data_IF_712580741001
#
_entry.id   IF_712580741001
#
_cell.length_a   1.000
_cell.length_b   1.000
_cell.length_c   1.000
_cell.angle_alpha   90.00
_cell.angle_beta   90.00
_cell.angle_gamma   90.00
#
_symmetry.space_group_name_H-M   'P 1'
#
loop_
_entity.id
_entity.type
_entity.pdbx_description
1 polymer ?
#
# COMPACT_ATOMS: atom_id res chain seq x y z
N UNK A 1 -103.79 77.92 -0.42
CA UNK A 1 -104.20 77.48 -2.39
C UNK A 1 -103.98 79.39 -2.65
N UNK A 2 -103.17 79.13 -4.03
CA UNK A 2 -103.53 78.18 -4.93
C UNK A 2 -101.74 77.79 -5.57
N UNK A 3 -101.07 76.48 -5.67
CA UNK A 3 -101.33 75.71 -7.27
C UNK A 3 -100.63 76.67 -8.21
N UNK A 4 -99.06 75.95 -8.75
CA UNK A 4 -98.94 75.93 -10.21
C UNK A 4 -97.35 75.92 -10.12
N UNK A 5 -97.53 74.66 -10.81
CA UNK A 5 -96.10 74.63 -12.14
C UNK A 5 -94.93 74.50 -12.09
N UNK A 6 -94.47 73.16 -12.26
CA UNK A 6 -93.20 72.85 -12.61
C UNK A 6 -92.58 73.06 -14.35
N UNK A 7 -91.88 73.60 -14.45
CA UNK A 7 -91.03 74.12 -15.49
C UNK A 7 -89.65 73.42 -15.88
N UNK A 8 -89.49 72.59 -16.41
CA UNK A 8 -88.47 71.72 -16.91
C UNK A 8 -87.20 72.67 -17.67
N UNK A 9 -85.73 71.84 -16.72
CA UNK A 9 -84.74 72.60 -17.72
C UNK A 9 -84.82 72.03 -19.10
N UNK A 10 -84.23 73.36 -20.32
CA UNK A 10 -84.17 72.90 -21.29
C UNK A 10 -82.66 72.13 -21.61
N UNK A 11 -82.46 71.39 -22.50
CA UNK A 11 -81.06 71.17 -22.82
C UNK A 11 -79.97 72.53 -22.94
N UNK A 12 -79.13 72.58 -22.48
CA UNK A 12 -78.66 73.63 -22.96
C UNK A 12 -77.20 73.18 -24.04
N UNK A 13 -77.48 73.32 -25.50
CA UNK A 13 -76.78 72.94 -26.45
C UNK A 13 -75.87 73.20 -26.63
N UNK A 14 -74.54 72.36 -26.68
CA UNK A 14 -73.18 72.68 -27.04
C UNK A 14 -72.78 73.00 -27.83
N UNK A 15 -72.32 74.46 -27.37
CA UNK A 15 -72.13 76.00 -28.14
C UNK A 15 -69.96 75.96 -28.24
N UNK A 16 -69.25 75.27 -29.09
CA UNK A 16 -67.75 75.43 -28.71
C UNK A 16 -67.45 76.74 -29.84
N UNK A 17 -67.17 77.71 -28.57
CA UNK A 17 -66.93 79.21 -28.94
C UNK A 17 -65.62 79.10 -27.86
N UNK A 18 -64.29 79.13 -28.72
CA UNK A 18 -63.37 79.49 -27.80
C UNK A 18 -63.39 81.17 -27.15
N UNK A 19 -63.48 80.97 -25.53
CA UNK A 19 -63.00 82.34 -25.42
C UNK A 19 -61.52 82.43 -24.61
N UNK A 20 -61.11 83.48 -25.47
CA UNK A 20 -59.98 83.98 -24.91
C UNK A 20 -59.41 84.53 -24.13
N UNK A 21 -58.97 84.82 -22.71
CA UNK A 21 -58.50 85.55 -21.47
C UNK A 21 -57.01 85.97 -22.23
N UNK A 22 -57.03 87.64 -22.95
CA UNK A 22 -56.04 88.26 -22.50
C UNK A 22 -55.22 89.05 -21.59
N UNK A 23 -54.65 88.50 -21.10
CA UNK A 23 -53.54 88.40 -19.68
C UNK A 23 -52.94 89.90 -20.33
N UNK A 24 -52.71 90.94 -19.17
CA UNK A 24 -52.54 92.22 -19.08
C UNK A 24 -51.23 91.97 -18.35
N UNK A 25 -50.45 91.74 -18.33
CA UNK A 25 -49.19 91.38 -17.81
C UNK A 25 -48.39 92.83 -17.36
N UNK A 26 -49.05 93.92 -17.37
CA UNK A 26 -48.60 95.33 -16.75
C UNK A 26 -49.33 95.29 -15.62
N UNK A 27 -50.35 94.49 -15.14
CA UNK A 27 -51.18 94.66 -14.09
C UNK A 27 -50.53 93.50 -13.07
N UNK A 28 -49.67 92.61 -12.86
CA UNK A 28 -49.37 91.95 -12.34
C UNK A 28 -48.14 92.51 -11.45
N UNK A 29 -48.36 93.00 -10.32
CA UNK A 29 -47.45 92.98 -9.40
C UNK A 29 -47.37 92.14 -8.22
N UNK A 30 -46.42 90.97 -8.73
CA UNK A 30 -45.75 89.93 -7.79
C UNK A 30 -44.79 90.85 -6.53
N UNK A 31 -45.00 90.48 -5.62
CA UNK A 31 -44.32 91.38 -4.43
C UNK A 31 -43.16 90.37 -4.10
N UNK A 32 -41.94 91.08 -4.74
CA UNK A 32 -40.35 90.77 -4.46
C UNK A 32 -40.44 90.47 -2.87
N UNK A 33 -41.37 89.05 -2.19
CA UNK A 33 -40.12 89.07 -0.74
C UNK A 33 -38.95 89.41 -0.98
N UNK A 34 -38.02 89.61 -0.06
CA UNK A 34 -36.79 89.56 0.36
C UNK A 34 -36.24 88.68 -0.71
N UNK A 35 -35.32 88.87 -1.32
CA UNK A 35 -33.99 88.15 -1.74
C UNK A 35 -33.44 87.59 -0.81
N UNK A 36 -33.23 86.40 0.43
CA UNK A 36 -32.56 86.04 0.71
C UNK A 36 -31.45 85.47 0.07
N UNK A 37 -29.95 86.12 1.09
CA UNK A 37 -28.88 85.73 0.51
C UNK A 37 -28.79 83.63 -0.16
N UNK A 38 -27.74 83.29 -1.35
CA UNK A 38 -28.11 82.35 -2.02
C UNK A 38 -27.06 81.51 -0.83
N UNK A 39 -28.24 80.30 -0.46
CA UNK A 39 -27.72 79.14 0.70
C UNK A 39 -25.51 78.89 0.11
N UNK A 40 -25.00 78.55 1.28
CA UNK A 40 -23.55 78.69 1.07
C UNK A 40 -23.39 76.92 1.75
N UNK A 41 -24.73 76.46 2.14
CA UNK A 41 -24.91 74.65 2.43
C UNK A 41 -23.48 73.90 1.93
N UNK A 42 -22.69 73.70 2.69
CA UNK A 42 -21.07 72.27 2.20
C UNK A 42 -20.70 71.80 3.35
N UNK A 43 -19.74 71.05 2.88
CA UNK A 43 -19.04 70.26 3.55
C UNK A 43 -17.48 70.27 3.50
N UNK A 44 -16.60 70.36 4.32
CA UNK A 44 -15.41 70.54 4.34
C UNK A 44 -14.86 69.13 5.35
N UNK A 45 -13.57 68.93 5.15
CA UNK A 45 -12.27 68.27 6.08
C UNK A 45 -13.31 66.79 5.84
N UNK A 46 -14.12 66.21 5.10
CA UNK A 46 -14.20 65.47 4.87
C UNK A 46 -13.42 63.92 4.50
N UNK A 47 -13.35 62.61 4.38
CA UNK A 47 -13.17 61.63 4.37
C UNK A 47 -13.77 60.49 3.95
N UNK A 48 -12.95 59.64 2.81
CA UNK A 48 -13.60 58.36 2.49
C UNK A 48 -13.13 57.13 2.96
N UNK A 49 -14.54 55.97 3.02
CA UNK A 49 -13.98 55.04 3.95
C UNK A 49 -12.80 54.07 3.04
N UNK A 50 -13.09 54.64 1.22
CA UNK A 50 -11.81 53.14 0.88
C UNK A 50 -12.01 52.22 0.79
N UNK A 51 -10.95 50.96 1.68
CA UNK A 51 -11.05 49.92 1.41
C UNK A 51 -11.12 49.55 3.07
N UNK A 52 -12.15 48.41 3.43
CA UNK A 52 -12.08 48.47 5.14
C UNK A 52 -12.01 46.83 5.10
N UNK A 53 -11.46 46.41 5.88
CA UNK A 53 -11.69 44.90 6.39
C UNK A 53 -12.44 44.26 7.12
N UNK A 54 -13.30 43.49 6.89
CA UNK A 54 -14.73 42.96 8.06
C UNK A 54 -14.40 43.27 9.45
N UNK A 55 -15.08 43.91 10.14
CA UNK A 55 -14.47 44.16 11.52
C UNK A 55 -13.90 45.09 11.79
N UNK A 56 -13.63 45.92 10.96
CA UNK A 56 -12.93 47.48 10.70
C UNK A 56 -13.70 48.25 11.71
N UNK A 57 -13.40 49.26 12.00
CA UNK A 57 -14.17 50.58 12.31
C UNK A 57 -13.65 51.55 11.53
N UNK A 58 -14.37 52.32 11.12
CA UNK A 58 -14.20 53.62 10.49
C UNK A 58 -14.91 54.89 11.11
N UNK A 59 -14.22 56.15 10.87
CA UNK A 59 -14.95 57.61 11.36
C UNK A 59 -15.48 58.47 10.26
N UNK A 60 -16.98 58.58 10.40
CA UNK A 60 -17.03 59.48 9.59
C UNK A 60 -16.78 60.80 10.38
N UNK A 61 -15.94 61.43 9.03
CA UNK A 61 -15.37 62.84 9.18
C UNK A 61 -16.08 64.16 8.30
N UNK A 62 -15.90 65.71 8.71
CA UNK A 62 -16.37 66.70 7.82
C UNK A 62 -17.31 67.65 8.63
N UNK A 63 -17.12 68.87 8.39
CA UNK A 63 -18.10 69.46 8.97
C UNK A 63 -18.89 70.29 8.10
N UNK A 64 -20.52 70.09 8.46
CA UNK A 64 -21.37 70.59 7.27
C UNK A 64 -21.42 71.72 7.73
N UNK A 65 -21.69 73.24 6.99
CA UNK A 65 -22.26 74.67 7.29
C UNK A 65 -22.67 75.21 6.47
N UNK A 66 -23.52 76.38 6.77
CA UNK A 66 -24.70 76.96 6.24
C UNK A 66 -24.41 78.46 6.65
N UNK A 67 -24.84 79.17 5.70
CA UNK A 67 -25.42 81.08 6.30
C UNK A 67 -27.00 81.20 6.87
N UNK A 68 -27.22 79.54 6.95
CA UNK A 68 -29.09 79.50 6.87
C UNK A 68 -28.88 78.03 8.01
N UNK A 69 -29.55 77.96 9.24
CA UNK A 69 -29.58 77.20 9.95
C UNK A 69 -29.98 75.74 9.51
N UNK A 70 -29.36 74.74 9.20
CA UNK A 70 -29.09 73.33 9.26
C UNK A 70 -30.19 72.98 10.01
N UNK A 71 -31.66 72.25 8.93
CA UNK A 71 -32.41 71.87 9.93
C UNK A 71 -32.47 70.42 9.83
N UNK A 72 -31.73 69.68 9.07
CA UNK A 72 -31.58 68.01 8.82
C UNK A 72 -30.46 67.79 8.04
N UNK A 73 -29.67 66.37 8.91
CA UNK A 73 -28.47 65.95 8.63
C UNK A 73 -29.11 64.31 8.39
N UNK A 74 -28.59 63.97 7.59
CA UNK A 74 -29.12 62.26 7.13
C UNK A 74 -27.02 61.73 6.49
N UNK A 75 -27.52 60.72 7.53
CA UNK A 75 -25.92 59.50 7.03
C UNK A 75 -26.86 58.14 6.46
N UNK A 76 -25.72 57.83 5.46
CA UNK A 76 -26.54 56.35 5.23
C UNK A 76 -25.44 55.37 4.65
N UNK A 77 -25.71 54.27 5.32
CA UNK A 77 -24.46 53.37 4.15
C UNK A 77 -25.91 52.51 3.24
N UNK A 78 -25.49 52.71 2.15
CA UNK A 78 -25.91 51.94 0.79
C UNK A 78 -25.51 50.79 0.21
N UNK A 79 -26.26 49.37 -0.41
CA UNK A 79 -25.57 48.53 -0.79
C UNK A 79 -25.21 48.74 -2.22
N UNK A 80 -24.52 48.08 -3.23
CA UNK A 80 -23.84 48.72 -4.18
C UNK A 80 -24.72 49.06 -5.03
N UNK A 81 -25.82 49.01 -4.86
CA UNK A 81 -27.04 49.46 -6.18
C UNK A 81 -27.16 51.40 -5.61
N UNK A 82 -26.66 51.86 -4.35
CA UNK A 82 -26.06 53.18 -4.05
C UNK A 82 -27.80 53.61 -4.35
N UNK A 83 -29.11 52.70 -3.36
CA UNK A 83 -30.31 53.23 -3.21
C UNK A 83 -30.85 52.34 -2.47
N UNK A 84 -30.46 51.04 -1.99
CA UNK A 84 -30.71 50.23 -0.77
C UNK A 84 -30.04 50.89 0.43
N UNK A 85 -30.99 51.09 1.36
CA UNK A 85 -30.37 51.33 2.54
C UNK A 85 -30.16 50.15 3.32
N UNK A 86 -28.37 50.47 3.82
CA UNK A 86 -28.22 48.83 4.48
C UNK A 86 -28.54 49.55 6.43
N UNK A 87 -27.98 50.55 6.38
CA UNK A 87 -27.98 51.17 7.74
C UNK A 87 -28.26 53.05 7.64
N UNK A 88 -28.90 53.78 8.61
CA UNK A 88 -29.00 55.11 8.24
C UNK A 88 -29.61 56.06 9.75
N UNK A 89 -29.04 57.07 9.93
CA UNK A 89 -29.74 57.89 10.53
C UNK A 89 -29.66 59.37 10.33
N UNK A 90 -30.81 60.29 11.18
CA UNK A 90 -30.94 61.67 10.98
C UNK A 90 -30.79 61.85 11.89
N UNK A 91 -30.70 63.53 11.76
CA UNK A 91 -30.56 64.28 13.27
C UNK A 91 -30.79 65.75 12.88
N UNK A 92 -31.19 66.82 13.10
CA UNK A 92 -31.79 67.90 12.97
C UNK A 92 -31.03 68.75 14.23
N UNK A 93 -29.88 69.40 13.53
CA UNK A 93 -29.04 70.02 14.70
C UNK A 93 -29.34 71.43 14.97
N UNK A 94 -30.23 72.38 14.58
CA UNK A 94 -30.87 73.56 14.69
C UNK A 94 -29.85 74.38 14.99
N UNK A 95 -28.69 74.50 14.06
CA UNK A 95 -27.51 75.31 14.01
C UNK A 95 -27.00 75.58 12.62
N UNK A 96 -25.82 76.58 12.45
CA UNK A 96 -25.02 76.74 10.88
C UNK A 96 -24.13 75.85 10.65
N UNK A 97 -23.52 75.25 11.85
CA UNK A 97 -22.38 73.67 11.77
C UNK A 97 -23.00 72.65 11.95
N UNK A 98 -22.60 71.87 11.81
CA UNK A 98 -22.56 70.12 12.29
C UNK A 98 -21.29 69.62 12.14
N UNK A 99 -20.76 68.73 13.17
CA UNK A 99 -19.67 67.65 12.69
C UNK A 99 -20.06 66.38 12.94
N UNK A 100 -19.37 65.97 12.13
CA UNK A 100 -19.69 63.91 11.80
C UNK A 100 -18.88 63.36 12.69
N UNK A 101 -17.37 63.86 12.67
CA UNK A 101 -16.79 63.94 13.84
C UNK A 101 -17.27 62.89 14.96
N UNK A 102 -17.30 61.51 15.33
CA UNK A 102 -17.49 61.89 16.99
C UNK A 102 -19.16 62.02 17.19
N UNK A 103 -19.61 62.28 15.99
CA UNK A 103 -20.79 63.07 15.91
C UNK A 103 -21.73 61.57 16.14
N UNK A 104 -23.10 62.90 16.47
CA UNK A 104 -24.84 61.14 16.41
C UNK A 104 -25.05 60.14 15.11
N UNK A 105 -24.47 60.52 14.10
CA UNK A 105 -24.34 60.09 12.76
C UNK A 105 -22.96 59.33 12.54
N UNK A 106 -21.97 59.62 13.15
CA UNK A 106 -20.77 58.54 13.15
C UNK A 106 -21.05 57.65 14.25
N UNK A 107 -21.31 57.93 14.87
CA UNK A 107 -21.64 56.68 16.18
C UNK A 107 -22.70 55.63 15.57
N UNK A 108 -23.36 55.88 14.89
CA UNK A 108 -24.55 55.15 14.50
C UNK A 108 -24.44 54.39 12.82
N UNK A 109 -23.38 54.86 12.41
CA UNK A 109 -23.29 54.00 11.17
C UNK A 109 -21.94 53.07 11.29
N UNK A 110 -22.52 51.78 11.69
CA UNK A 110 -21.16 51.08 12.32
C UNK A 110 -20.49 50.11 11.02
N UNK A 111 -19.43 50.68 10.25
CA UNK A 111 -18.90 50.02 9.51
C UNK A 111 -18.28 48.63 9.96
N UNK A 112 -17.92 48.55 11.00
CA UNK A 112 -17.52 46.84 11.44
C UNK A 112 -18.17 45.94 11.48
N UNK A 113 -19.58 46.06 11.10
CA UNK A 113 -20.81 44.76 11.39
C UNK A 113 -20.97 44.84 9.96
N UNK A 114 -20.13 45.77 8.75
CA UNK A 114 -20.99 44.81 7.70
C UNK A 114 -20.14 43.59 6.82
N UNK A 115 -20.83 42.76 6.58
CA UNK A 115 -20.42 41.51 5.24
C UNK A 115 -19.21 42.22 4.48
N UNK A 116 -18.49 41.45 4.20
CA UNK A 116 -17.74 41.63 2.65
C UNK A 116 -18.60 41.70 1.49
N UNK A 117 -18.46 43.11 0.72
CA UNK A 117 -19.30 43.51 -0.21
C UNK A 117 -18.85 45.08 -0.76
N UNK A 118 -19.84 45.55 -1.72
CA UNK A 118 -19.14 46.60 -2.26
C UNK A 118 -20.47 47.65 -1.51
N UNK A 119 -20.19 48.83 -0.99
CA UNK A 119 -21.14 49.79 -0.34
C UNK A 119 -20.98 51.37 -0.77
N UNK A 120 -22.13 52.45 -1.00
CA UNK A 120 -22.00 53.82 -0.22
C UNK A 120 -22.17 54.22 0.70
N UNK A 121 -21.37 55.21 1.14
CA UNK A 121 -21.59 56.07 2.21
C UNK A 121 -21.95 57.71 1.60
N UNK A 122 -23.10 57.68 2.32
CA UNK A 122 -24.14 59.30 1.80
C UNK A 122 -24.06 59.75 2.83
N UNK A 123 -24.22 61.25 2.97
CA UNK A 123 -24.34 62.53 3.79
C UNK A 123 -25.25 63.12 3.12
N UNK A 124 -26.08 63.67 3.38
CA UNK A 124 -27.11 64.66 2.94
C UNK A 124 -27.53 65.86 4.01
N UNK A 125 -27.71 66.95 3.48
CA UNK A 125 -28.14 67.89 4.41
C UNK A 125 -28.84 69.06 4.17
N UNK A 126 -29.95 69.99 4.85
CA UNK A 126 -31.06 70.35 4.75
C UNK A 126 -30.94 71.75 4.94
N UNK A 127 -30.81 72.83 4.72
CA UNK A 127 -30.88 74.31 5.78
C UNK A 127 -32.27 75.01 5.71
N UNK A 128 -32.72 75.77 6.10
CA UNK A 128 -33.48 77.34 6.76
C UNK A 128 -34.30 77.23 4.86
N UNK A 129 -33.08 77.69 4.34
CA UNK A 129 -33.40 78.50 2.97
C UNK A 129 -34.30 77.49 1.69
N UNK A 130 -34.27 76.18 2.58
CA UNK A 130 -34.91 75.20 1.63
C UNK A 130 -34.01 74.63 0.80
N UNK A 131 -32.46 74.72 0.71
CA UNK A 131 -31.53 73.81 0.29
C UNK A 131 -31.34 72.40 0.46
N UNK A 132 -31.48 71.73 -0.42
CA UNK A 132 -31.07 69.97 0.15
C UNK A 132 -29.95 69.74 -0.98
N UNK A 133 -29.18 69.25 0.01
CA UNK A 133 -27.88 69.01 -1.30
C UNK A 133 -27.57 67.49 -0.54
N UNK A 134 -26.75 66.43 -1.22
CA UNK A 134 -25.83 65.29 -1.47
C UNK A 134 -24.78 65.80 -1.34
N UNK A 135 -23.93 65.58 0.00
CA UNK A 135 -22.59 65.78 0.27
C UNK A 135 -21.47 65.30 0.09
N UNK A 136 -21.89 63.89 0.55
CA UNK A 136 -20.76 62.86 0.37
C UNK A 136 -21.44 61.68 -0.62
N UNK A 137 -21.26 61.04 -1.96
CA UNK A 137 -21.66 60.07 -2.18
C UNK A 137 -20.51 59.32 -2.53
N UNK A 138 -19.82 58.63 -1.52
CA UNK A 138 -18.44 57.84 -1.60
C UNK A 138 -18.64 56.54 -1.92
N UNK A 139 -18.15 55.68 -2.78
CA UNK A 139 -18.31 54.06 -3.18
C UNK A 139 -16.87 53.74 -1.86
N UNK A 140 -16.96 52.35 -1.30
CA UNK A 140 -16.30 51.91 -0.53
C UNK A 140 -16.34 50.38 -0.76
N UNK A 141 -15.70 49.58 -0.15
CA UNK A 141 -15.24 48.28 -0.30
C UNK A 141 -14.84 47.55 1.47
N UNK A 142 -15.44 46.26 1.66
CA UNK A 142 -15.41 45.77 2.50
C UNK A 142 -14.72 44.32 2.57
N UNK A 143 -13.77 44.30 2.14
CA UNK A 143 -12.98 42.74 2.05
C UNK A 143 -12.69 41.58 3.17
N UNK A 144 -13.32 40.37 2.53
CA UNK A 144 -13.21 39.59 3.70
C UNK A 144 -11.93 38.81 4.06
N UNK A 145 -11.21 39.31 5.17
CA UNK A 145 -9.90 38.50 5.42
C UNK A 145 -9.33 37.13 4.16
N UNK A 146 -8.07 37.39 3.88
CA UNK A 146 -7.74 36.45 2.42
C UNK A 146 -7.46 35.45 3.41
N UNK A 147 -8.19 33.93 3.05
CA UNK A 147 -7.55 32.65 4.24
C UNK A 147 -6.18 32.75 3.92
N UNK A 148 -5.77 32.09 4.63
CA UNK A 148 -4.27 32.21 5.16
C UNK A 148 -3.87 31.12 4.27
N UNK A 149 -3.08 31.05 3.07
CA UNK A 149 -3.12 30.07 1.92
C UNK A 149 -2.48 28.65 3.06
N UNK A 150 -2.80 27.69 2.72
CA UNK A 150 -2.25 26.41 3.53
C UNK A 150 -1.24 25.85 2.38
N UNK A 151 0.04 25.69 2.96
CA UNK A 151 1.15 24.87 2.79
C UNK A 151 1.28 23.62 3.02
N UNK A 152 0.46 23.01 2.75
CA UNK A 152 0.38 21.44 3.47
C UNK A 152 1.23 20.60 2.47
N UNK A 153 2.14 19.87 3.33
CA UNK A 153 2.88 18.70 3.09
C UNK A 153 2.54 17.53 4.03
N UNK A 154 2.74 16.69 3.39
CA UNK A 154 2.59 15.14 4.33
C UNK A 154 3.31 14.00 3.86
N UNK A 155 3.50 12.86 4.16
CA UNK A 155 3.98 11.49 3.38
C UNK A 155 3.46 10.58 5.00
N UNK A 156 3.31 9.33 4.26
CA UNK A 156 3.05 8.16 4.86
C UNK A 156 4.75 7.37 4.66
N UNK A 157 5.04 7.04 6.49
CA UNK A 157 6.58 6.56 6.80
C UNK A 157 6.39 4.68 7.02
N UNK A 158 5.36 4.08 7.53
CA UNK A 158 4.87 3.18 7.75
C UNK A 158 3.62 2.90 7.61
N UNK A 159 3.25 1.91 7.13
CA UNK A 159 4.24 0.42 6.45
C UNK A 159 4.14 1.08 5.08
N UNK A 160 5.43 1.02 4.75
CA UNK A 160 6.13 0.68 3.06
C UNK A 160 5.56 0.22 2.22
N UNK A 161 5.72 0.51 0.85
CA UNK A 161 4.67 -0.14 0.31
C UNK A 161 5.08 -1.59 -0.38
N UNK A 162 4.22 -2.20 -0.59
CA UNK A 162 4.53 -3.78 -0.70
C UNK A 162 4.77 -4.47 0.35
N UNK A 163 5.21 -4.07 1.84
CA UNK A 163 5.28 -4.62 3.09
C UNK A 163 4.30 -5.93 3.63
N UNK A 164 5.17 -7.00 4.03
CA UNK A 164 3.75 -7.99 4.39
C UNK A 164 4.06 -8.06 5.64
N UNK A 165 3.42 -8.85 6.87
CA UNK A 165 3.45 -8.60 7.87
C UNK A 165 2.52 -9.93 8.33
N UNK A 166 3.24 -10.68 9.29
CA UNK A 166 2.65 -11.61 10.08
C UNK A 166 1.53 -11.43 11.22
N UNK A 167 1.26 -10.18 11.59
CA UNK A 167 0.93 -10.21 12.60
C UNK A 167 -0.63 -9.30 11.82
N UNK A 168 -2.21 -9.68 12.07
CA UNK A 168 -3.13 -8.98 12.25
C UNK A 168 -3.33 -7.06 12.19
N UNK A 169 -2.22 -6.80 13.46
CA UNK A 169 -1.76 -5.42 13.69
C UNK A 169 -0.71 -5.08 13.33
N UNK A 170 -1.41 -3.58 12.20
CA UNK A 170 -0.21 -3.17 11.44
C UNK A 170 0.09 -1.85 12.10
N UNK A 171 1.28 -1.10 12.17
CA UNK A 171 1.39 0.43 12.77
C UNK A 171 1.41 1.08 11.05
N UNK A 172 0.51 2.29 11.04
CA UNK A 172 0.04 3.57 10.76
C UNK A 172 0.96 4.42 11.16
N UNK A 173 2.13 4.79 10.72
CA UNK A 173 2.68 6.30 10.62
C UNK A 173 2.75 6.95 9.34
N UNK A 174 2.20 8.79 9.63
CA UNK A 174 2.54 9.89 8.95
C UNK A 174 2.98 11.03 9.42
N UNK A 175 3.62 11.69 9.03
CA UNK A 175 4.01 12.92 9.05
C UNK A 175 3.06 14.16 8.60
N UNK A 176 2.88 15.09 9.05
CA UNK A 176 2.11 16.39 8.21
C UNK A 176 2.51 17.56 8.46
N UNK A 177 2.58 18.94 7.87
CA UNK A 177 3.08 20.39 8.60
C UNK A 177 1.89 20.90 7.38
N UNK A 178 1.39 22.08 8.20
CA UNK A 178 0.78 23.07 7.62
C UNK A 178 0.63 24.48 7.92
N UNK A 179 0.97 25.30 7.50
CA UNK A 179 0.70 26.90 8.05
C UNK A 179 -0.66 26.97 9.27
N UNK A 180 -1.78 26.01 8.84
CA UNK A 180 -2.86 25.72 10.30
C UNK A 180 -2.19 24.63 11.01
N UNK A 181 -2.86 24.64 12.23
CA UNK A 181 -2.74 23.27 12.98
C UNK A 181 -3.06 22.08 12.38
N UNK A 182 -2.74 20.83 12.52
CA UNK A 182 -3.87 19.87 11.85
C UNK A 182 -4.45 19.38 13.46
N UNK A 183 -5.85 19.00 13.35
CA UNK A 183 -6.55 18.11 14.50
C UNK A 183 -6.19 16.84 14.48
N UNK A 184 -6.27 16.54 13.60
CA UNK A 184 -6.91 15.00 13.58
C UNK A 184 -6.26 14.49 12.18
N UNK A 185 -5.52 12.58 11.78
CA UNK A 185 -5.72 12.12 10.68
C UNK A 185 -6.99 11.60 10.48
N UNK A 186 -7.26 10.95 9.44
CA UNK A 186 -8.06 10.41 8.79
C UNK A 186 -7.52 9.09 7.93
N UNK A 187 -7.71 7.98 8.79
CA UNK A 187 -7.08 6.85 8.15
C UNK A 187 -8.05 5.46 7.39
N UNK A 188 -7.92 5.85 6.05
CA UNK A 188 -9.02 4.75 5.29
C UNK A 188 -8.17 3.38 4.79
N UNK A 189 -8.77 2.33 4.89
CA UNK A 189 -8.20 0.73 4.61
C UNK A 189 -9.39 0.10 3.72
N UNK A 190 -8.96 0.18 2.79
CA UNK A 190 -8.94 -0.53 1.41
C UNK A 190 -8.93 -1.61 0.80
N UNK A 191 -9.82 -2.46 0.32
CA UNK A 191 -9.77 -4.06 0.23
C UNK A 191 -8.58 -3.81 -1.24
N UNK A 192 -8.26 -5.18 -1.26
CA UNK A 192 -6.97 -5.26 -2.29
C UNK A 192 -7.33 -4.39 -4.03
N UNK A 193 -8.93 -4.51 -4.17
CA UNK A 193 -9.26 -3.84 -5.39
C UNK A 193 -8.84 -2.55 -5.56
N UNK A 194 -8.21 -1.37 -4.11
CA UNK A 194 -7.53 0.10 -3.67
C UNK A 194 -9.38 0.39 -4.08
N UNK A 195 -10.55 0.45 -3.96
CA UNK A 195 -11.42 0.67 -4.12
C UNK A 195 -13.08 0.67 -3.27
N UNK A 196 -12.65 -0.58 -2.74
CA UNK A 196 -14.23 -1.26 -1.61
C UNK A 196 -13.02 -0.93 -0.06
N UNK A 197 -14.02 -0.01 0.63
CA UNK A 197 -13.97 0.86 1.21
C UNK A 197 -14.15 -0.41 2.59
N UNK A 198 -13.35 -0.56 3.70
CA UNK A 198 -13.31 -1.76 4.62
C UNK A 198 -13.53 -1.02 5.81
N UNK A 199 -12.87 0.07 6.11
CA UNK A 199 -13.16 0.93 7.22
C UNK A 199 -11.94 2.42 7.25
N UNK A 200 -12.87 3.06 8.12
CA UNK A 200 -12.66 4.61 8.62
C UNK A 200 -12.19 4.97 9.58
N UNK A 201 -11.01 5.40 10.13
CA UNK A 201 -10.36 5.59 11.70
C UNK A 201 -10.06 7.10 11.67
N UNK A 202 -10.24 7.69 12.54
CA UNK A 202 -9.46 8.89 12.79
C UNK A 202 -8.65 8.71 14.11
N UNK A 203 -7.58 9.31 14.02
CA UNK A 203 -6.51 9.19 15.10
C UNK A 203 -6.35 10.84 15.47
N UNK A 204 -5.81 11.48 16.23
CA UNK A 204 -5.84 12.53 17.01
C UNK A 204 -4.33 12.62 16.47
N UNK A 205 -3.84 13.80 15.81
CA UNK A 205 -2.47 14.64 16.00
C UNK A 205 -1.97 14.85 16.84
N UNK A 206 -0.85 14.16 16.54
CA UNK A 206 0.18 14.58 17.64
C UNK A 206 1.77 15.63 17.61
N UNK A 207 1.54 17.13 18.00
CA UNK A 207 2.30 18.33 17.61
C UNK A 207 3.95 17.03 17.77
N UNK A 208 4.99 17.49 17.46
CA UNK A 208 6.39 16.85 17.93
C UNK A 208 7.01 17.94 16.76
N UNK A 209 7.77 18.87 17.12
CA UNK A 209 8.68 20.39 16.83
C UNK A 209 7.37 21.05 15.88
N UNK A 210 7.91 20.87 14.67
CA UNK A 210 6.95 21.91 13.40
C UNK A 210 5.68 21.12 12.96
N UNK A 211 6.27 19.89 13.03
CA UNK A 211 5.49 18.89 12.07
C UNK A 211 4.07 17.73 13.34
N UNK A 212 2.90 17.85 12.64
CA UNK A 212 1.98 16.04 13.13
C UNK A 212 2.49 15.26 12.80
N UNK A 213 2.38 14.37 13.77
CA UNK A 213 2.74 12.90 13.84
C UNK A 213 1.12 12.12 13.94
N UNK A 214 0.86 11.30 13.02
CA UNK A 214 -0.04 10.10 13.42
C UNK A 214 0.64 8.66 13.38
N UNK A 215 0.27 8.50 14.70
CA UNK A 215 0.55 6.78 14.99
C UNK A 215 -0.32 5.84 15.39
N UNK A 216 -0.73 5.08 14.46
CA UNK A 216 -1.92 4.09 14.39
C UNK A 216 -1.98 2.57 14.22
N UNK A 217 -2.52 2.14 15.16
CA UNK A 217 -2.15 0.38 15.40
C UNK A 217 -3.68 0.03 14.28
N UNK A 218 -3.68 -0.43 13.09
CA UNK A 218 -4.71 -0.80 12.67
C UNK A 218 -4.60 -2.13 12.92
N UNK A 219 -5.95 -2.34 13.25
CA UNK A 219 -6.04 -4.16 13.18
C UNK A 219 -7.01 -4.61 11.83
N UNK A 220 -6.28 -5.20 11.78
CA UNK A 220 -7.00 -6.54 10.10
C UNK A 220 -7.75 -7.75 10.62
N UNK A 221 -8.96 -8.08 10.06
CA UNK A 221 -9.33 -9.23 10.10
C UNK A 221 -9.45 -10.38 9.20
N UNK A 222 -9.28 -10.37 7.61
CA UNK A 222 -8.57 -11.52 7.37
C UNK A 222 -6.83 -11.11 6.01
N UNK A 223 -6.25 -12.85 5.95
CA UNK A 223 -5.35 -12.38 5.66
C UNK A 223 -5.42 -12.23 4.12
N UNK A 224 -4.85 -11.08 3.28
CA UNK A 224 -4.90 -10.92 1.94
C UNK A 224 -3.67 -9.31 2.32
N UNK A 225 -3.67 -8.80 0.57
CA UNK A 225 -3.28 -7.57 0.31
C UNK A 225 -4.47 -6.33 0.68
N UNK A 226 -4.09 -5.35 1.07
CA UNK A 226 -4.73 -3.68 1.43
C UNK A 226 -4.36 -2.81 1.34
N UNK A 227 -4.96 -1.82 0.64
CA UNK A 227 -4.57 -0.56 0.60
C UNK A 227 -4.93 0.31 1.43
N UNK A 228 -4.20 1.27 2.39
CA UNK A 228 -4.66 2.37 3.31
C UNK A 228 -4.08 3.50 2.27
N UNK A 229 -4.81 4.73 2.91
CA UNK A 229 -4.82 6.41 2.63
C UNK A 229 -4.98 6.98 3.55
N UNK A 230 -4.37 8.00 3.61
CA UNK A 230 -3.92 8.89 5.25
C UNK A 230 -4.60 10.28 4.58
N UNK A 231 -5.58 11.20 5.11
CA UNK A 231 -5.63 12.24 4.78
C UNK A 231 -4.85 13.00 6.51
N UNK A 232 -5.05 14.41 6.22
CA UNK A 232 -5.28 14.87 7.36
C UNK A 232 -6.29 16.20 7.34
N UNK A 233 -6.75 16.77 8.31
CA UNK A 233 -7.53 17.54 8.73
C UNK A 233 -7.34 18.68 9.22
N UNK A 234 -7.10 19.77 8.84
CA UNK A 234 -6.39 20.99 9.30
C UNK A 234 -7.89 22.23 10.25
N UNK A 235 -7.26 23.07 11.18
CA UNK A 235 -7.74 23.10 11.77
C UNK A 235 -9.01 24.42 11.80
N UNK A 236 -8.93 24.97 10.54
CA UNK A 236 -9.62 25.65 10.01
C UNK A 236 -10.58 24.24 8.87
N UNK A 237 -10.37 23.05 9.00
CA UNK A 237 -11.71 21.82 8.89
C UNK A 237 -11.46 21.28 7.41
N UNK A 238 -10.35 22.07 6.59
CA UNK A 238 -9.84 21.73 5.50
C UNK A 238 -9.15 19.99 5.55
N UNK A 239 -9.60 19.21 4.63
CA UNK A 239 -8.99 18.00 4.54
C UNK A 239 -8.13 17.77 3.38
N UNK A 240 -6.97 17.27 3.80
CA UNK A 240 -5.36 16.86 2.97
C UNK A 240 -5.26 15.58 2.30
N UNK A 241 -5.42 15.09 1.60
CA UNK A 241 -5.07 13.60 0.97
C UNK A 241 -3.54 13.67 1.37
N UNK A 242 -2.81 12.87 1.88
CA UNK A 242 -1.60 12.56 2.07
C UNK A 242 -0.94 11.44 1.29
N UNK A 243 -1.23 10.36 1.24
CA UNK A 243 -0.69 9.67 0.18
C UNK A 243 -1.67 8.14 0.71
N UNK A 244 -1.12 6.99 -0.42
CA UNK A 244 -1.35 5.72 -0.05
C UNK A 244 -0.72 4.96 -0.27
N UNK A 245 -0.65 3.47 0.30
CA UNK A 245 0.23 2.57 0.68
C UNK A 245 -0.26 1.16 0.34
N UNK A 246 0.26 0.07 0.00
CA UNK A 246 -0.13 -1.25 -0.36
C UNK A 246 0.19 -1.94 0.89
N UNK A 247 -0.23 -3.30 0.94
CA UNK A 247 0.72 -3.99 2.23
C UNK A 247 -0.23 -5.38 2.19
N UNK A 248 0.82 -6.53 2.69
CA UNK A 248 0.20 -7.69 2.59
C UNK A 248 -0.17 -7.97 4.43
N UNK A 249 -0.94 -8.72 4.75
CA UNK A 249 -0.89 -9.77 6.04
C UNK A 249 -1.67 -11.07 5.32
N UNK A 250 -0.46 -11.55 5.82
CA UNK A 250 -0.64 -13.20 6.00
C UNK A 250 0.47 -13.81 7.17
N UNK A 251 -0.39 -14.68 7.87
CA UNK A 251 0.26 -15.28 8.93
C UNK A 251 0.22 -16.75 8.85
N UNK A 252 -0.24 -16.89 7.72
CA UNK A 252 0.01 -18.53 7.19
C UNK A 252 1.62 -19.34 6.85
N UNK A 253 2.29 -20.16 7.15
CA UNK A 253 3.11 -20.54 6.88
C UNK A 253 3.07 -21.27 4.74
N UNK A 254 3.83 -21.29 4.43
CA UNK A 254 3.86 -21.85 2.69
C UNK A 254 3.66 -23.37 3.25
N UNK A 255 2.61 -24.01 2.12
CA UNK A 255 2.43 -25.07 2.28
C UNK A 255 3.45 -25.87 1.30
N UNK A 256 4.15 -27.00 1.63
CA UNK A 256 5.24 -27.99 0.96
C UNK A 256 4.32 -29.14 0.72
N UNK A 257 4.48 -29.40 -0.92
CA UNK A 257 4.04 -30.69 -1.05
C UNK A 257 5.15 -31.67 -2.12
N UNK A 258 4.39 -32.70 -2.11
CA UNK A 258 5.49 -33.86 -3.32
C UNK A 258 7.07 -33.77 -2.95
N UNK A 259 7.11 -33.53 -1.41
CA UNK A 259 8.47 -33.50 -1.29
C UNK A 259 9.90 -34.85 -1.60
N UNK A 260 10.16 -34.60 -2.83
CA UNK A 260 10.99 -35.90 -3.20
C UNK A 260 13.10 -35.68 -3.04
N UNK A 261 13.16 -36.71 -2.72
CA UNK A 261 15.19 -36.54 -2.62
C UNK A 261 15.04 -38.24 -4.22
N UNK A 262 16.62 -37.62 -4.91
CA UNK A 262 16.90 -38.78 -5.94
C UNK A 262 17.92 -38.34 -6.12
N UNK A 263 18.77 -39.63 -6.53
CA UNK A 263 20.17 -39.40 -7.27
C UNK A 263 20.21 -39.13 -8.80
N UNK A 264 21.13 -38.23 -9.23
CA UNK A 264 21.18 -38.15 -10.50
C UNK A 264 23.03 -37.81 -10.71
N UNK A 265 23.62 -38.95 -11.61
CA UNK A 265 24.79 -38.27 -11.92
C UNK A 265 26.35 -38.24 -10.68
N UNK A 266 25.43 -39.33 -9.77
CA UNK A 266 26.47 -38.83 -8.51
C UNK A 266 26.34 -37.75 -7.48
N UNK A 267 25.07 -36.92 -7.88
CA UNK A 267 24.60 -35.75 -7.12
C UNK A 267 23.35 -36.01 -6.34
N UNK A 268 22.81 -35.82 -5.05
CA UNK A 268 21.48 -35.85 -4.78
C UNK A 268 20.97 -34.23 -4.80
N UNK A 269 19.91 -34.53 -5.15
CA UNK A 269 18.59 -33.53 -5.94
C UNK A 269 17.47 -33.56 -4.15
N UNK A 270 16.76 -33.31 -4.41
CA UNK A 270 16.05 -32.50 -3.40
C UNK A 270 14.50 -31.08 -4.06
N UNK A 271 13.71 -32.30 -4.36
CA UNK A 271 12.75 -31.43 -5.44
C UNK A 271 11.36 -31.10 -4.21
N UNK A 272 10.01 -30.16 -4.14
CA UNK A 272 9.33 -29.80 -3.92
C UNK A 272 8.25 -28.84 -4.70
N UNK A 273 6.97 -28.89 -4.43
CA UNK A 273 6.53 -28.04 -4.71
C UNK A 273 5.63 -27.25 -3.55
N UNK A 274 5.97 -25.70 -3.69
CA UNK A 274 5.66 -24.86 -2.32
C UNK A 274 4.62 -23.83 -3.06
N UNK A 275 3.84 -23.80 -1.96
CA UNK A 275 2.25 -22.60 -2.55
C UNK A 275 2.37 -21.88 -1.24
N UNK A 276 1.75 -20.33 -1.65
CA UNK A 276 1.64 -19.50 -0.53
C UNK A 276 0.25 -19.08 -1.07
N UNK A 277 -0.55 -18.48 -0.18
CA UNK A 277 -1.70 -17.70 -0.97
C UNK A 277 -1.50 -16.16 -1.08
N UNK A 278 -0.93 -15.41 -0.20
CA UNK A 278 -1.27 -14.16 -0.53
C UNK A 278 0.32 -13.69 -0.40
N UNK A 279 1.32 -14.04 -0.21
CA UNK A 279 2.56 -13.18 -0.09
C UNK A 279 3.61 -14.14 -1.32
N UNK A 280 3.51 -15.28 -1.58
CA UNK A 280 4.46 -15.88 -1.95
C UNK A 280 5.88 -16.53 -1.09
N UNK A 281 6.59 -17.38 -2.00
CA UNK A 281 7.92 -17.85 -0.96
C UNK A 281 8.73 -17.29 -2.09
N UNK A 282 10.08 -16.87 -0.93
CA UNK A 282 11.04 -15.97 -1.20
C UNK A 282 11.88 -16.62 -1.10
N UNK A 283 11.99 -17.73 0.17
CA UNK A 283 13.42 -18.27 0.53
C UNK A 283 13.06 -19.92 1.08
N UNK A 284 14.10 -21.15 0.93
CA UNK A 284 14.06 -22.19 1.50
C UNK A 284 15.23 -22.45 1.25
N UNK A 285 15.56 -23.61 2.40
CA UNK A 285 17.00 -24.27 2.90
C UNK A 285 16.40 -25.49 3.16
N UNK A 286 17.73 -26.46 2.71
CA UNK A 286 17.06 -27.82 3.42
C UNK A 286 18.19 -28.11 4.18
N UNK A 287 17.85 -28.99 5.37
CA UNK A 287 18.79 -29.46 6.31
C UNK A 287 18.60 -31.01 5.98
N UNK A 288 19.97 -31.61 6.14
CA UNK A 288 20.09 -33.02 6.46
C UNK A 288 20.96 -33.54 7.58
N UNK A 289 20.44 -34.73 8.63
CA UNK A 289 20.45 -35.22 9.95
C UNK A 289 20.81 -36.30 9.55
N UNK A 290 22.26 -36.59 10.03
CA UNK A 290 22.60 -38.12 10.16
C UNK A 290 22.07 -38.90 11.38
N UNK A 291 22.20 -40.29 11.39
CA UNK A 291 22.05 -40.81 12.62
C UNK A 291 22.27 -40.39 14.44
N UNK A 292 24.21 -39.63 14.01
CA UNK A 292 24.40 -39.56 14.79
C UNK A 292 24.46 -38.25 15.34
N UNK A 293 23.46 -37.49 14.31
CA UNK A 293 22.78 -36.06 14.98
C UNK A 293 23.74 -34.88 14.25
N UNK A 294 24.60 -35.18 13.36
CA UNK A 294 25.13 -34.42 12.60
C UNK A 294 24.19 -33.38 11.44
N UNK A 295 24.47 -32.10 11.60
CA UNK A 295 23.52 -31.61 10.48
C UNK A 295 24.23 -30.65 9.44
N UNK A 296 23.57 -30.70 8.21
CA UNK A 296 24.12 -29.50 7.49
C UNK A 296 23.08 -29.63 6.62
N UNK A 297 23.17 -27.71 6.70
CA UNK A 297 22.33 -27.09 6.09
C UNK A 297 22.49 -26.19 4.61
N UNK A 298 21.87 -26.54 3.54
CA UNK A 298 21.93 -26.02 2.04
C UNK A 298 20.84 -25.02 1.39
N UNK A 299 21.07 -24.32 1.20
CA UNK A 299 20.36 -23.14 0.85
C UNK A 299 19.63 -23.82 -1.13
N UNK A 300 18.54 -23.79 -0.86
CA UNK A 300 17.68 -24.08 -2.39
C UNK A 300 17.50 -23.27 -3.69
N UNK A 301 17.19 -23.45 -4.37
CA UNK A 301 16.75 -22.42 -5.38
C UNK A 301 15.51 -22.62 -5.25
N UNK A 302 14.61 -21.54 -5.73
CA UNK A 302 13.01 -21.48 -5.98
C UNK A 302 12.64 -21.06 -7.79
N UNK A 303 12.10 -22.07 -8.43
CA UNK A 303 12.00 -21.64 -9.81
C UNK A 303 10.38 -21.61 -9.83
N UNK A 304 9.39 -20.73 -10.14
CA UNK A 304 8.26 -20.63 -9.87
C UNK A 304 7.41 -21.49 -8.56
N UNK A 305 6.94 -22.28 -8.56
CA UNK A 305 5.98 -23.00 -7.46
C UNK A 305 6.76 -24.27 -7.21
N UNK A 306 8.35 -24.46 -7.38
CA UNK A 306 9.31 -25.56 -7.24
C UNK A 306 10.33 -25.35 -6.16
N UNK A 307 10.84 -25.84 -5.32
CA UNK A 307 11.74 -26.26 -4.50
C UNK A 307 12.63 -27.20 -5.44
N UNK A 308 14.26 -26.36 -5.75
CA UNK A 308 15.12 -28.00 -6.16
C UNK A 308 16.23 -27.04 -5.15
N UNK A 309 16.60 -28.29 -4.71
CA UNK A 309 18.10 -28.22 -3.77
C UNK A 309 19.02 -29.48 -3.99
N UNK A 310 20.35 -29.00 -4.29
CA UNK A 310 21.09 -29.94 -4.84
C UNK A 310 22.30 -29.98 -3.45
N UNK A 311 22.56 -31.01 -3.07
CA UNK A 311 23.98 -31.24 -2.48
C UNK A 311 25.36 -32.43 -2.67
N UNK A 312 25.95 -31.66 -2.78
CA UNK A 312 27.72 -32.33 -3.00
C UNK A 312 28.58 -32.51 -2.33
N UNK A 313 28.33 -31.66 -1.57
CA UNK A 313 29.43 -31.33 -0.18
C UNK A 313 28.51 -32.38 1.01
N UNK A 314 28.93 -33.63 1.55
CA UNK A 314 28.59 -34.21 2.19
C UNK A 314 29.55 -34.68 3.66
N UNK A 315 30.53 -34.01 3.32
CA UNK A 315 31.69 -34.38 4.27
C UNK A 315 31.83 -33.99 5.39
N UNK A 316 31.72 -35.26 6.54
CA UNK A 316 31.78 -35.15 8.04
C UNK A 316 30.70 -35.91 7.88
N UNK A 317 29.09 -36.26 6.99
CA UNK A 317 28.41 -36.95 7.73
C UNK A 317 28.46 -38.17 7.34
N UNK A 318 27.85 -39.53 7.34
CA UNK A 318 28.31 -40.85 7.66
C UNK A 318 28.16 -40.97 6.01
N UNK A 319 29.19 -42.09 5.65
CA UNK A 319 29.04 -42.60 3.96
C UNK A 319 28.48 -43.66 4.22
N UNK A 320 27.60 -43.90 5.01
CA UNK A 320 26.11 -45.29 5.29
C UNK A 320 25.38 -44.98 6.26
N UNK A 321 24.12 -44.82 6.00
CA UNK A 321 23.42 -44.72 7.27
C UNK A 321 21.49 -44.37 6.85
N UNK A 322 21.16 -43.73 7.86
CA UNK A 322 19.91 -43.47 7.82
C UNK A 322 20.15 -41.60 7.83
N UNK A 323 18.82 -41.06 7.18
CA UNK A 323 18.81 -39.62 6.99
C UNK A 323 17.65 -38.79 7.32
N UNK A 324 17.52 -37.90 8.07
CA UNK A 324 16.52 -37.17 8.03
C UNK A 324 16.39 -35.88 7.30
N UNK A 325 15.59 -35.22 6.33
CA UNK A 325 15.91 -34.41 5.27
C UNK A 325 14.44 -33.49 5.45
N UNK A 326 15.03 -32.09 6.27
CA UNK A 326 14.00 -31.46 6.18
C UNK A 326 14.00 -30.01 5.73
N UNK A 327 13.09 -30.11 4.61
CA UNK A 327 12.62 -28.84 4.23
C UNK A 327 12.27 -27.91 4.69
N UNK A 328 13.09 -26.57 4.56
CA UNK A 328 12.26 -25.22 4.87
C UNK A 328 12.00 -24.37 4.04
N UNK A 329 10.90 -23.96 3.87
CA UNK A 329 10.47 -22.65 2.97
C UNK A 329 9.38 -21.35 3.91
N UNK A 330 10.30 -20.10 3.66
CA UNK A 330 9.88 -18.94 4.38
C UNK A 330 8.80 -17.71 3.09
N UNK A 331 7.82 -17.55 3.24
CA UNK A 331 6.98 -16.71 2.49
C UNK A 331 7.76 -15.16 2.57
N UNK A 332 7.33 -13.85 1.78
CA UNK A 332 7.50 -12.81 2.33
C UNK A 332 7.15 -12.35 3.53
N UNK A 333 5.61 -12.41 4.31
CA UNK A 333 5.79 -11.84 5.80
C UNK A 333 6.75 -12.60 6.06
N UNK A 334 7.45 -13.69 6.34
CA UNK A 334 8.21 -14.20 7.25
C UNK A 334 8.18 -15.26 7.52
N UNK A 335 6.81 -16.39 7.36
CA UNK A 335 6.40 -17.31 7.98
C UNK A 335 7.26 -18.48 7.49
N UNK A 336 7.30 -19.43 8.07
CA UNK A 336 8.62 -20.37 7.76
C UNK A 336 7.12 -21.83 7.95
N UNK A 337 7.15 -22.39 6.98
CA UNK A 337 7.00 -23.79 6.66
C UNK A 337 8.05 -24.78 6.20
N UNK A 338 7.93 -26.79 6.96
CA UNK A 338 8.36 -27.29 6.89
C UNK A 338 7.82 -28.67 6.49
N UNK A 339 8.90 -29.51 5.76
CA UNK A 339 8.47 -30.79 5.61
C UNK A 339 9.48 -32.04 5.64
N UNK A 340 8.98 -32.73 5.96
CA UNK A 340 10.43 -33.78 6.26
C UNK A 340 10.49 -35.57 5.90
N UNK A 341 11.59 -35.70 5.23
CA UNK A 341 11.59 -37.36 4.89
C UNK A 341 12.63 -38.15 6.07
N UNK A 342 11.65 -38.80 6.61
CA UNK A 342 12.27 -39.77 7.58
C UNK A 342 13.31 -41.21 7.02
N UNK A 343 14.17 -41.91 8.06
CA UNK A 343 14.82 -42.95 7.52
C UNK A 343 15.14 -43.18 5.87
N UNK A 344 16.09 -41.74 5.37
CA UNK A 344 16.57 -42.05 4.02
C UNK A 344 17.84 -42.61 4.16
N UNK A 345 17.62 -44.17 3.35
CA UNK A 345 18.91 -44.48 3.27
C UNK A 345 20.07 -44.48 2.79
N UNK A 346 21.18 -43.97 3.22
CA UNK A 346 22.31 -43.91 1.80
C UNK A 346 23.46 -44.80 2.13
N UNK A 347 23.11 -45.56 1.00
CA UNK A 347 24.16 -46.69 1.23
C UNK A 347 25.81 -46.32 -0.01
N UNK A 348 26.86 -46.71 0.44
CA UNK A 348 27.91 -47.49 -0.19
C UNK A 348 27.41 -48.58 -0.97
N UNK A 349 27.65 -48.51 -1.85
CA UNK A 349 28.20 -49.92 -2.83
C UNK A 349 29.64 -50.09 -2.79
N UNK A 350 29.64 -51.07 -1.80
CA UNK A 350 30.68 -51.68 -1.53
C UNK A 350 32.27 -51.70 -2.96
N UNK A 351 33.11 -50.51 -2.83
CA UNK A 351 33.98 -50.39 -3.39
C UNK A 351 34.92 -51.45 -3.80
N UNK A 352 34.54 -52.49 -3.13
CA UNK A 352 35.74 -53.60 -3.11
C UNK A 352 34.89 -55.20 -2.98
N UNK A 353 34.97 -55.50 -4.45
CA UNK A 353 34.63 -56.90 -4.56
C UNK A 353 35.52 -57.73 -3.62
N UNK A 354 34.82 -58.69 -2.93
CA UNK A 354 35.48 -59.26 -1.93
C UNK A 354 35.70 -60.35 -2.80
N UNK A 355 37.29 -60.52 -3.29
CA UNK A 355 37.59 -61.61 -3.99
C UNK A 355 37.41 -63.18 -3.35
N UNK A 356 36.38 -64.05 -3.76
CA UNK A 356 36.06 -65.65 -3.46
C UNK A 356 37.16 -66.19 -3.90
N UNK A 357 37.75 -66.41 -3.53
CA UNK A 357 38.63 -67.88 -4.57
C UNK A 357 37.71 -69.32 -3.79
N UNK A 358 37.43 -69.84 -5.02
CA UNK A 358 36.53 -71.28 -4.99
C UNK A 358 37.56 -72.59 -5.60
N UNK A 359 37.33 -73.55 -5.32
CA UNK A 359 38.08 -74.66 -6.19
C UNK A 359 37.15 -75.62 -6.96
N UNK A 360 37.38 -76.10 -8.08
CA UNK A 360 36.33 -77.07 -8.44
C UNK A 360 36.26 -78.30 -7.71
N UNK A 361 34.80 -78.13 -7.67
CA UNK A 361 33.92 -79.30 -6.26
C UNK A 361 33.78 -78.84 -5.45
N UNK A 362 34.38 -77.66 -4.69
CA UNK A 362 33.53 -76.90 -3.53
C UNK A 362 32.60 -76.45 -3.66
N UNK A 363 31.98 -76.29 -2.83
CA UNK A 363 30.53 -75.45 -2.33
C UNK A 363 31.05 -74.53 -1.23
N UNK A 364 30.42 -73.09 -2.02
CA UNK A 364 31.13 -72.02 -1.11
C UNK A 364 29.37 -71.13 -0.74
N UNK A 365 29.02 -70.85 0.45
CA UNK A 365 28.05 -69.78 0.75
C UNK A 365 28.51 -68.77 0.80
N UNK A 366 28.29 -67.80 0.31
CA UNK A 366 28.75 -66.45 -0.28
C UNK A 366 27.39 -65.36 0.63
N UNK A 367 27.59 -64.75 1.55
CA UNK A 367 26.52 -63.71 1.98
C UNK A 367 26.42 -62.50 1.09
N UNK A 368 25.97 -62.19 0.05
CA UNK A 368 25.85 -61.29 -0.80
C UNK A 368 25.05 -60.56 -0.03
N UNK A 369 25.12 -59.31 0.27
CA UNK A 369 23.99 -57.49 0.37
C UNK A 369 23.92 -56.81 -0.30
N UNK A 370 22.82 -56.99 -0.78
CA UNK A 370 21.86 -56.43 -1.70
C UNK A 370 21.26 -54.47 -1.11
N UNK A 371 21.51 -53.68 -0.84
CA UNK A 371 20.81 -52.89 -0.04
C UNK A 371 20.30 -51.80 -1.63
N UNK A 372 19.12 -52.09 -2.35
CA UNK A 372 18.90 -51.30 -3.29
C UNK A 372 17.09 -50.33 -2.68
N UNK A 373 16.70 -49.12 -3.16
CA UNK A 373 15.89 -48.78 -2.66
C UNK A 373 14.19 -48.88 -3.85
N UNK A 374 13.43 -49.79 -2.97
CA UNK A 374 12.25 -50.16 -3.86
C UNK A 374 10.90 -48.95 -3.65
N UNK A 375 10.68 -48.58 -4.78
CA UNK A 375 9.01 -48.17 -4.85
C UNK A 375 8.00 -48.99 -5.02
N UNK A 376 7.13 -49.04 -4.09
CA UNK A 376 6.02 -49.70 -4.22
C UNK A 376 4.83 -48.48 -4.33
N UNK A 377 4.25 -48.44 -5.45
CA UNK A 377 2.91 -47.28 -5.74
C UNK A 377 1.72 -48.00 -4.41
N UNK A 378 1.66 -47.00 -3.34
CA UNK A 378 0.14 -46.97 -2.48
C UNK A 378 0.17 -48.21 -1.23
N UNK A 379 1.55 -48.16 -0.21
CA UNK A 379 1.05 -47.73 1.06
C UNK A 379 2.66 -47.84 1.13
N UNK A 380 2.86 -46.99 2.62
CA UNK A 380 4.37 -47.26 2.64
C UNK A 380 4.51 -48.66 4.07
N UNK A 381 5.40 -50.11 3.26
CA UNK A 381 6.09 -50.56 3.88
C UNK A 381 7.04 -51.15 3.45
N UNK A 382 8.32 -49.93 4.64
CA UNK A 382 9.69 -50.87 4.75
C UNK A 382 9.84 -52.06 4.90
N UNK A 383 9.89 -53.00 3.75
CA UNK A 383 10.68 -54.29 3.98
C UNK A 383 12.31 -54.59 4.25
N UNK A 384 12.68 -54.44 5.33
CA UNK A 384 14.31 -54.47 5.63
C UNK A 384 14.58 -55.47 5.29
N UNK A 385 15.29 -56.14 4.65
CA UNK A 385 16.21 -57.68 4.74
C UNK A 385 17.33 -57.59 5.48
N UNK A 386 16.48 -57.30 6.66
CA UNK A 386 17.73 -58.22 7.92
C UNK A 386 18.10 -59.87 7.64
N UNK A 387 19.06 -59.34 7.41
CA UNK A 387 20.67 -60.84 6.74
C UNK A 387 20.36 -60.77 5.27
N UNK A 388 21.01 -60.64 4.51
CA UNK A 388 21.97 -61.76 3.56
C UNK A 388 20.76 -62.04 2.31
N UNK A 389 20.85 -61.67 1.35
CA UNK A 389 20.80 -62.92 -0.16
C UNK A 389 21.65 -63.66 0.02
N UNK A 390 21.62 -64.93 0.12
CA UNK A 390 22.43 -66.22 0.08
C UNK A 390 22.79 -66.58 -1.51
N UNK A 391 23.73 -66.65 -1.94
CA UNK A 391 24.09 -67.28 -3.23
C UNK A 391 25.25 -68.34 -2.61
N UNK A 392 24.70 -69.99 -3.12
CA UNK A 392 25.44 -71.05 -3.34
C UNK A 392 26.37 -71.01 -4.61
N UNK A 393 26.70 -70.59 -5.20
CA UNK A 393 28.06 -71.12 -5.99
C UNK A 393 28.82 -72.10 -6.03
N UNK A 394 28.14 -73.23 -7.23
CA UNK A 394 28.51 -74.36 -7.24
C UNK A 394 29.89 -74.40 -8.78
N UNK A 395 31.01 -74.68 -7.94
CA UNK A 395 31.92 -74.99 -9.28
C UNK A 395 31.56 -76.14 -10.03
N UNK A 396 31.03 -76.26 -11.08
CA UNK A 396 30.94 -77.11 -12.59
C UNK A 396 32.59 -77.23 -12.64
N UNK A 397 32.24 -78.58 -13.00
CA UNK A 397 33.75 -79.16 -13.62
C UNK A 397 34.99 -78.50 -14.48
N UNK A 398 36.07 -78.99 -14.15
CA UNK A 398 36.83 -78.56 -15.68
C UNK A 398 36.70 -78.33 -16.60
N UNK A 399 36.22 -76.66 -17.48
CA UNK A 399 36.22 -76.80 -18.58
C UNK A 399 34.54 -76.25 -19.04
N UNK A 400 33.63 -75.96 -17.82
CA UNK A 400 32.67 -75.40 -17.63
C UNK A 400 32.69 -74.29 -17.46
N UNK A 401 31.87 -72.98 -18.27
CA UNK A 401 32.01 -71.95 -18.42
C UNK A 401 29.97 -71.22 -17.15
N UNK A 402 29.97 -72.20 -16.41
CA UNK A 402 28.26 -71.95 -16.41
C UNK A 402 28.24 -72.12 -15.05
N UNK A 403 28.57 -71.09 -14.01
CA UNK A 403 27.54 -70.57 -12.49
C UNK A 403 26.48 -70.90 -12.42
N UNK A 404 26.07 -71.96 -11.61
CA UNK A 404 24.20 -71.78 -11.07
C UNK A 404 24.44 -71.16 -9.72
N UNK A 405 23.46 -70.16 -9.56
CA UNK A 405 23.26 -69.36 -8.63
C UNK A 405 21.53 -69.99 -7.96
N UNK A 406 21.66 -70.54 -7.03
CA UNK A 406 20.19 -70.76 -6.17
C UNK A 406 20.27 -69.84 -5.09
N UNK A 407 18.86 -69.04 -5.49
CA UNK A 407 18.36 -68.22 -4.48
C UNK A 407 17.61 -68.68 -3.17
N UNK A 408 17.70 -68.89 -1.77
CA UNK A 408 16.38 -68.58 -0.91
C UNK A 408 16.13 -67.74 -0.36
N UNK A 409 15.27 -66.90 -0.79
CA UNK A 409 14.26 -66.06 -0.02
C UNK A 409 13.87 -66.64 1.07
N UNK A 410 13.42 -65.95 2.59
CA UNK A 410 12.43 -66.54 3.48
C UNK A 410 11.65 -66.13 3.00
N UNK A 411 11.06 -65.09 2.30
CA UNK A 411 9.39 -65.07 1.72
C UNK A 411 9.13 -65.11 0.39
N UNK A 412 8.74 -66.06 -0.15
CA UNK A 412 7.99 -65.61 -1.77
C UNK A 412 7.69 -64.77 -2.37
N UNK A 413 8.01 -63.66 -2.34
CA UNK A 413 7.23 -62.52 -3.27
C UNK A 413 8.74 -61.31 -3.63
N UNK A 414 9.50 -61.98 -4.45
CA UNK A 414 10.45 -61.34 -5.12
C UNK A 414 10.53 -61.61 -6.97
N UNK A 415 9.78 -60.41 -7.69
CA UNK A 415 9.95 -60.62 -8.96
C UNK A 415 10.58 -59.31 -9.34
N UNK A 416 11.66 -59.40 -9.70
CA UNK A 416 12.78 -58.00 -10.33
C UNK A 416 12.52 -57.74 -11.64
N UNK A 417 12.45 -56.96 -12.14
CA UNK A 417 12.28 -56.17 -12.92
C UNK A 417 13.42 -55.82 -14.29
N UNK A 418 14.35 -56.16 -13.02
CA UNK A 418 15.83 -55.31 -13.74
C UNK A 418 16.86 -56.26 -13.70
N UNK A 419 17.63 -56.41 -15.02
CA UNK A 419 18.67 -57.53 -15.17
C UNK A 419 20.10 -56.83 -14.71
N UNK A 420 20.61 -58.04 -13.40
CA UNK A 420 21.12 -57.18 -12.75
C UNK A 420 22.62 -58.48 -13.17
N UNK A 421 23.53 -57.70 -13.98
CA UNK A 421 24.39 -58.51 -14.14
C UNK A 421 25.74 -58.90 -13.22
N UNK A 422 26.24 -60.30 -13.30
CA UNK A 422 27.26 -60.46 -12.28
C UNK A 422 28.38 -61.40 -13.00
N UNK A 423 29.22 -60.26 -12.99
CA UNK A 423 30.64 -60.69 -13.41
C UNK A 423 31.35 -61.87 -12.72
N UNK A 424 32.00 -62.75 -12.93
CA UNK A 424 32.58 -63.60 -12.96
C UNK A 424 33.94 -64.20 -13.82
N UNK A 425 34.98 -64.06 -13.48
CA UNK A 425 36.24 -64.26 -14.23
C UNK A 425 36.94 -65.16 -13.78
N UNK A 426 37.00 -66.07 -14.83
CA UNK A 426 37.94 -67.52 -14.63
C UNK A 426 39.24 -66.80 -15.17
N UNK A 427 40.71 -67.52 -14.19
CA UNK A 427 42.24 -66.76 -14.53
C UNK A 427 42.37 -68.52 -14.82
N UNK A 428 42.77 -69.07 -15.70
CA UNK A 428 43.63 -69.89 -15.84
C UNK A 428 44.58 -70.28 -14.89
N UNK A 429 45.12 -71.40 -14.98
CA UNK A 429 45.74 -71.77 -13.48
C UNK A 429 48.06 -71.18 -14.08
N UNK A 430 48.23 -70.79 -12.73
CA UNK A 430 49.67 -70.21 -12.92
C UNK A 430 50.27 -69.83 -13.88
N UNK A 431 51.01 -68.86 -14.41
CA UNK A 431 51.81 -68.38 -15.22
C UNK A 431 52.93 -69.12 -16.18
N UNK A 432 53.55 -69.47 -16.38
CA UNK A 432 54.98 -70.60 -16.56
C UNK A 432 56.22 -69.60 -16.04
N UNK A 433 57.05 -70.18 -15.29
CA UNK A 433 58.18 -69.45 -14.82
C UNK A 433 59.76 -69.40 -15.67
N UNK A 434 60.01 -68.49 -16.42
CA UNK A 434 61.57 -68.93 -16.62
C UNK A 434 62.64 -68.15 -16.08
N UNK A 435 63.87 -68.70 -15.42
CA UNK A 435 64.54 -68.18 -14.70
C UNK A 435 65.76 -67.97 -15.90
N UNK A 436 66.23 -66.15 -15.75
CA UNK A 436 67.13 -65.09 -17.17
C UNK A 436 68.55 -65.62 -16.93
N UNK A 437 69.12 -65.21 -15.39
CA UNK A 437 70.41 -65.71 -14.60
C UNK A 437 70.72 -65.26 -13.23
N UNK A 438 72.07 -66.21 -13.12
CA UNK A 438 72.03 -65.62 -11.64
C UNK A 438 73.67 -64.72 -11.57
N UNK A 439 73.60 -63.59 -10.99
CA UNK A 439 74.35 -63.07 -10.11
C UNK A 439 73.89 -61.98 -9.04
N UNK A 440 74.07 -62.53 -7.93
CA UNK A 440 74.23 -61.89 -6.04
C UNK A 440 73.57 -60.39 -5.93
N UNK A 441 72.68 -60.14 -5.59
CA UNK A 441 72.22 -60.47 -4.12
C UNK A 441 70.66 -61.01 -3.85
N UNK A 442 70.27 -62.29 -3.81
CA UNK A 442 69.25 -62.60 -2.94
C UNK A 442 68.13 -62.66 -3.64
N UNK A 443 67.56 -62.56 -4.82
CA UNK A 443 66.28 -62.46 -5.72
C UNK A 443 66.71 -63.17 -7.44
N UNK A 444 65.60 -63.58 -7.77
CA UNK A 444 65.82 -64.34 -9.25
C UNK A 444 64.79 -63.61 -9.81
N UNK A 445 64.96 -62.91 -10.89
CA UNK A 445 64.40 -61.84 -11.68
C UNK A 445 63.63 -62.70 -12.68
N UNK A 446 62.32 -63.26 -12.36
CA UNK A 446 61.26 -63.66 -12.94
C UNK A 446 59.98 -62.78 -13.70
N UNK A 447 60.40 -62.86 -15.38
CA UNK A 447 59.72 -61.89 -16.32
C UNK A 447 58.44 -63.16 -16.17
N UNK A 448 56.82 -61.88 -16.10
CA UNK A 448 55.67 -63.11 -16.36
C UNK A 448 55.26 -62.84 -17.84
N UNK A 449 54.70 -63.75 -18.61
CA UNK A 449 54.12 -63.46 -19.69
C UNK A 449 52.42 -63.05 -19.50
N UNK A 450 51.75 -61.64 -19.97
CA UNK A 450 50.58 -61.54 -19.64
C UNK A 450 49.04 -62.75 -20.19
N UNK A 451 48.63 -63.11 -19.22
CA UNK A 451 47.67 -63.63 -19.07
C UNK A 451 46.40 -62.83 -19.68
N UNK A 452 45.65 -63.36 -21.25
CA UNK A 452 44.43 -62.39 -21.06
C UNK A 452 43.69 -62.93 -20.03
N UNK A 453 42.72 -62.02 -19.73
CA UNK A 453 41.58 -62.50 -18.64
C UNK A 453 40.45 -62.52 -19.71
N UNK A 454 39.93 -63.60 -19.92
CA UNK A 454 38.63 -63.57 -20.68
C UNK A 454 37.18 -63.29 -19.56
N UNK A 455 36.56 -62.46 -20.50
CA UNK A 455 35.30 -61.72 -19.78
C UNK A 455 34.24 -62.18 -20.06
N UNK A 456 33.42 -63.07 -19.33
CA UNK A 456 32.32 -63.83 -20.08
C UNK A 456 30.88 -62.50 -19.33
N UNK A 457 30.06 -62.40 -19.77
CA UNK A 457 28.63 -61.91 -19.50
C UNK A 457 27.90 -63.37 -19.21
N UNK A 458 26.95 -63.28 -17.92
CA UNK A 458 25.93 -64.21 -17.78
C UNK A 458 24.51 -63.38 -17.56
N UNK A 459 23.84 -63.34 -18.48
CA UNK A 459 22.76 -62.83 -18.66
C UNK A 459 21.37 -63.99 -17.78
N UNK A 460 20.24 -63.21 -16.94
CA UNK A 460 19.64 -64.57 -16.31
C UNK A 460 18.23 -64.42 -17.58
N UNK A 461 18.60 -65.78 -17.95
CA UNK A 461 17.64 -66.18 -18.95
C UNK A 461 16.93 -67.21 -18.42
N UNK A 462 15.59 -67.72 -18.29
CA UNK A 462 15.00 -68.90 -17.52
C UNK A 462 15.56 -70.16 -18.14
N UNK A 463 16.25 -70.80 -16.93
CA UNK A 463 16.53 -72.73 -16.96
C UNK A 463 15.48 -73.20 -18.45
N UNK A 464 16.61 -73.93 -18.93
CA UNK A 464 16.19 -74.87 -19.70
C UNK A 464 17.18 -75.26 -20.25
N UNK A 465 17.28 -76.77 -20.00
CA UNK A 465 18.64 -77.80 -20.50
C UNK A 465 19.22 -77.55 -21.63
#
# INVERSE_FOLDING_TARGET
MPTGSASVIPPLAYHSGSVTYTFDKSKVTVGTGSSGAASALQIKGQSSPGNLNVGSRWTCKGTISSNYTITHVGGYILQSDNSTIVQSKTVNPNATSYSLENGVIDRALLFNTLPAGTYYYKITAHDASGKRLTLIDDKFTVTAPVPNPCNFSGQITAPADWAAFQTSTVKITATATDSYAINNFIIKLYNSDGITLLKTETAAANKSGDAYLCNYDLNLSEQKTYTVAVSAICANGREHFIDSRHFMYDATPPVISNLNVYEEGGDFYCTANVSDSVTGVVNAAMVIRDEGGIEKNFDCKIVSDTVMCIWSDINGLWTSGKYVITLYVQDKAGNIGYAALQDIVLSEVSSSPKRVDIVVGEEKEVNITINTLFKTEGKNQTQKTDKGMKAIIKGTQPGCNKFSFEWTAKNNAFATDHNYDIYVYTVPQSPKITKLFDKMEGYDVITYEPVEAVKNLVSMGKNLC
#
